data_IF_758997476312
#
_entry.id   IF_758997476312
#
_cell.length_a   1.000
_cell.length_b   1.000
_cell.length_c   1.000
_cell.angle_alpha   90.00
_cell.angle_beta   90.00
_cell.angle_gamma   90.00
#
_symmetry.space_group_name_H-M   'P 1'
#
loop_
_entity.id
_entity.type
_entity.pdbx_description
1 polymer ?
#
# COMPACT_ATOMS: atom_id res chain seq x y z
N UNK A 1 -4.38 36.02 -9.31
CA UNK A 1 -4.19 35.03 -9.50
C UNK A 1 -4.09 33.76 -8.46
N UNK A 2 -4.94 32.92 -8.64
CA UNK A 2 -5.14 31.81 -8.01
C UNK A 2 -4.91 30.63 -7.86
N UNK A 3 -3.84 30.13 -7.75
CA UNK A 3 -3.59 28.80 -8.72
C UNK A 3 -4.25 27.38 -8.42
N UNK A 4 -5.16 27.13 -9.16
CA UNK A 4 -5.97 26.03 -8.99
C UNK A 4 -5.04 24.70 -8.51
N UNK A 5 -4.73 24.43 -7.38
CA UNK A 5 -4.48 23.24 -7.62
C UNK A 5 -5.70 22.12 -7.87
N UNK A 6 -5.32 21.70 -8.92
CA UNK A 6 -6.46 20.09 -8.86
C UNK A 6 -6.49 18.77 -7.84
N UNK A 7 -6.93 18.07 -7.26
CA UNK A 7 -6.09 16.93 -7.10
C UNK A 7 -6.86 15.96 -8.23
N UNK A 8 -5.89 15.12 -8.34
CA UNK A 8 -5.83 13.95 -9.53
C UNK A 8 -7.04 12.88 -9.36
N UNK A 9 -7.64 12.75 -10.45
CA UNK A 9 -8.31 11.05 -10.54
C UNK A 9 -9.35 11.22 -9.15
N UNK A 10 -10.46 11.57 -9.29
CA UNK A 10 -12.12 11.80 -8.14
C UNK A 10 -13.68 10.90 -8.98
N UNK A 11 -13.95 9.96 -7.66
CA UNK A 11 -15.25 9.21 -7.70
C UNK A 11 -15.97 10.26 -7.42
N UNK A 12 -17.02 10.92 -7.72
CA UNK A 12 -18.22 11.56 -7.20
C UNK A 12 -19.03 12.47 -8.17
N UNK A 13 -19.93 13.08 -7.45
CA UNK A 13 -20.68 13.86 -8.94
C UNK A 13 -20.70 15.41 -7.69
N UNK A 14 -19.90 16.09 -8.64
CA UNK A 14 -20.06 17.36 -8.10
C UNK A 14 -21.12 18.44 -8.84
N UNK A 15 -21.60 19.56 -8.08
CA UNK A 15 -22.29 20.67 -8.53
C UNK A 15 -21.55 22.48 -7.73
N UNK A 16 -20.28 22.75 -8.42
CA UNK A 16 -20.59 23.57 -7.87
C UNK A 16 -20.85 25.07 -8.09
N UNK A 17 -21.09 26.03 -7.27
CA UNK A 17 -21.83 27.33 -7.55
C UNK A 17 -20.70 27.88 -7.45
N UNK A 18 -20.57 29.08 -7.68
CA UNK A 18 -18.89 30.23 -7.53
C UNK A 18 -20.23 31.57 -7.94
N UNK A 19 -20.86 32.48 -6.48
CA UNK A 19 -20.82 33.91 -6.97
C UNK A 19 -19.63 34.51 -6.76
N UNK A 20 -18.96 35.59 -7.41
CA UNK A 20 -18.67 37.04 -7.18
C UNK A 20 -19.34 38.23 -6.96
N UNK A 21 -19.40 38.49 -5.45
CA UNK A 21 -20.43 39.85 -5.15
C UNK A 21 -19.70 41.00 -5.83
N UNK A 22 -18.01 40.76 -6.02
CA UNK A 22 -18.04 42.21 -6.39
C UNK A 22 -18.33 42.60 -8.00
N UNK A 23 -18.55 41.59 -8.76
CA UNK A 23 -18.62 41.62 -10.42
C UNK A 23 -20.46 41.26 -10.39
N UNK A 24 -20.84 42.96 -10.88
CA UNK A 24 -22.28 42.06 -10.93
C UNK A 24 -22.71 40.80 -11.74
N UNK A 25 -23.24 39.96 -11.03
CA UNK A 25 -23.84 38.34 -11.35
C UNK A 25 -23.72 37.56 -12.91
N UNK A 26 -22.76 36.51 -12.03
CA UNK A 26 -22.70 35.59 -12.92
C UNK A 26 -22.73 34.41 -11.96
N UNK A 27 -23.34 33.07 -12.18
CA UNK A 27 -23.36 32.23 -10.89
C UNK A 27 -22.74 30.91 -12.56
N UNK A 28 -21.92 29.98 -12.12
CA UNK A 28 -21.07 29.17 -12.85
C UNK A 28 -21.65 27.92 -11.95
N UNK A 29 -21.93 27.02 -12.83
CA UNK A 29 -22.29 25.86 -12.47
C UNK A 29 -21.48 24.45 -13.13
N UNK A 30 -20.17 23.54 -12.20
CA UNK A 30 -19.95 22.66 -12.57
C UNK A 30 -20.72 21.27 -12.25
N UNK A 31 -21.06 20.39 -13.73
CA UNK A 31 -21.33 19.39 -12.90
C UNK A 31 -20.28 17.84 -13.06
N UNK A 32 -19.73 17.51 -12.15
CA UNK A 32 -18.56 16.15 -12.42
C UNK A 32 -19.51 15.30 -12.14
N UNK A 33 -19.30 14.06 -12.76
CA UNK A 33 -19.72 12.83 -12.58
C UNK A 33 -18.67 11.63 -12.82
N UNK A 34 -18.01 10.90 -12.07
CA UNK A 34 -16.89 10.14 -12.72
C UNK A 34 -17.37 8.57 -11.53
N UNK A 35 -17.59 7.81 -11.95
CA UNK A 35 -17.02 6.49 -11.88
C UNK A 35 -16.25 5.50 -12.06
N UNK A 36 -14.84 5.76 -11.34
CA UNK A 36 -13.97 4.65 -11.47
C UNK A 36 -13.80 3.23 -10.94
N UNK A 37 -13.47 2.01 -11.77
CA UNK A 37 -13.38 1.21 -10.27
C UNK A 37 -12.25 0.54 -11.19
N UNK A 38 -11.09 0.00 -9.95
CA UNK A 38 -9.69 -0.74 -10.12
C UNK A 38 -9.76 -1.90 -9.59
N UNK A 39 -9.30 -2.87 -10.64
CA UNK A 39 -9.43 -4.12 -9.83
C UNK A 39 -8.02 -4.56 -10.34
N UNK A 40 -7.11 -4.96 -8.63
CA UNK A 40 -5.89 -5.80 -8.82
C UNK A 40 -5.64 -7.11 -8.51
N UNK A 41 -5.42 -8.37 -9.02
CA UNK A 41 -5.18 -9.34 -8.59
C UNK A 41 -3.74 -9.61 -8.60
N UNK A 42 -3.31 -10.30 -7.29
CA UNK A 42 -1.85 -10.51 -7.14
C UNK A 42 -1.96 -12.28 -6.60
N UNK A 43 -1.41 -12.81 -7.89
CA UNK A 43 -1.26 -14.79 -7.20
C UNK A 43 0.17 -14.71 -7.60
N UNK A 44 0.54 -15.20 -5.99
CA UNK A 44 1.71 -15.91 -6.43
C UNK A 44 1.75 -17.43 -5.46
N UNK A 45 2.16 -18.10 -6.16
CA UNK A 45 2.74 -19.75 -5.50
C UNK A 45 3.92 -20.66 -5.18
N UNK A 46 5.09 -20.34 -4.13
CA UNK A 46 5.80 -20.50 -3.85
C UNK A 46 5.82 -21.91 -3.92
N UNK A 47 6.76 -22.88 -4.27
CA UNK A 47 6.71 -24.75 -3.97
C UNK A 47 8.30 -25.15 -3.40
N UNK A 48 8.25 -25.99 -2.86
CA UNK A 48 9.47 -26.06 -2.28
C UNK A 48 9.33 -27.84 -1.82
N UNK A 49 9.95 -28.10 -1.74
CA UNK A 49 10.72 -29.99 -1.56
C UNK A 49 11.22 -30.13 -0.68
N UNK A 50 11.21 -30.84 0.89
CA UNK A 50 12.10 -31.63 1.50
C UNK A 50 11.82 -33.05 2.37
N UNK A 51 12.39 -32.81 2.96
CA UNK A 51 12.57 -34.46 3.86
C UNK A 51 11.55 -34.22 4.85
N UNK A 52 11.41 -34.88 5.85
CA UNK A 52 10.05 -35.17 6.50
C UNK A 52 11.60 -35.12 8.02
N UNK A 53 11.01 -33.41 8.78
CA UNK A 53 11.89 -33.44 9.94
C UNK A 53 12.94 -32.08 9.60
N UNK A 54 12.65 -31.80 8.35
CA UNK A 54 13.92 -31.07 7.74
C UNK A 54 13.37 -29.59 7.27
N UNK A 55 13.88 -28.83 8.01
CA UNK A 55 13.23 -27.24 7.76
C UNK A 55 13.45 -26.79 6.38
N UNK A 56 13.02 -26.39 5.68
CA UNK A 56 13.26 -25.67 4.14
C UNK A 56 12.51 -24.22 4.25
N UNK A 57 13.14 -23.54 3.00
CA UNK A 57 13.10 -22.10 3.09
C UNK A 57 13.61 -21.65 1.78
N UNK A 58 12.57 -20.81 0.99
CA UNK A 58 12.13 -20.55 -0.35
C UNK A 58 12.08 -18.58 -0.35
N UNK A 59 12.84 -18.37 -0.86
CA UNK A 59 12.84 -16.80 -0.64
C UNK A 59 13.08 -16.10 -1.82
N UNK A 60 11.40 -15.34 -2.59
CA UNK A 60 11.74 -14.76 -3.39
C UNK A 60 11.34 -13.17 -3.35
N UNK A 61 13.00 -12.64 -3.63
CA UNK A 61 12.65 -11.23 -2.82
C UNK A 61 13.46 -10.14 -3.92
N UNK A 62 12.71 -8.98 -3.53
CA UNK A 62 13.58 -7.88 -4.23
C UNK A 62 13.64 -7.01 -3.12
N UNK A 63 15.44 -6.01 -3.92
CA UNK A 63 15.54 -5.64 -2.78
C UNK A 63 14.99 -4.02 -2.68
N UNK A 64 14.81 -2.74 -2.47
CA UNK A 64 14.60 -1.42 -2.63
C UNK A 64 15.67 -0.76 -1.67
N UNK A 65 15.98 -0.27 -2.42
CA UNK A 65 16.84 0.93 -1.86
C UNK A 65 16.01 2.36 -1.65
N UNK A 66 16.24 2.64 -0.53
CA UNK A 66 15.68 3.64 0.45
C UNK A 66 16.64 4.73 1.10
N UNK A 67 16.65 5.89 1.34
CA UNK A 67 17.58 6.62 1.92
C UNK A 67 17.13 6.65 3.48
N UNK A 68 18.24 6.77 4.58
CA UNK A 68 18.43 7.11 5.73
C UNK A 68 19.84 7.88 6.10
N UNK A 69 19.81 8.42 7.37
CA UNK A 69 20.66 9.66 7.82
C UNK A 69 20.90 11.09 6.94
N UNK A 70 19.82 11.76 6.26
CA UNK A 70 19.79 12.70 5.65
C UNK A 70 20.45 13.55 5.96
N UNK A 71 21.74 14.42 5.90
CA UNK A 71 22.37 15.53 6.28
C UNK A 71 22.55 16.43 5.46
N UNK A 72 22.08 17.16 5.84
CA UNK A 72 22.40 18.99 5.14
C UNK A 72 23.24 19.69 6.33
N UNK A 73 24.89 19.98 5.53
CA UNK A 73 25.90 20.83 6.29
C UNK A 73 25.92 21.99 5.15
N UNK A 74 26.06 23.25 6.16
CA UNK A 74 26.41 24.43 5.17
C UNK A 74 28.18 23.92 5.49
N UNK A 75 28.83 24.10 4.24
CA UNK A 75 30.15 23.89 3.74
C UNK A 75 30.37 25.44 3.55
N UNK A 76 29.72 26.47 3.76
CA UNK A 76 30.27 27.67 3.42
C UNK A 76 29.74 28.99 4.45
N UNK A 77 29.89 29.95 4.03
CA UNK A 77 30.04 30.83 5.42
C UNK A 77 28.09 30.83 5.67
N UNK A 78 27.80 31.63 6.45
CA UNK A 78 26.60 32.01 6.49
C UNK A 78 25.81 33.44 5.92
N UNK A 79 26.81 34.21 5.18
CA UNK A 79 26.61 35.00 4.18
C UNK A 79 26.62 34.23 2.58
N UNK A 80 27.38 33.39 2.66
CA UNK A 80 27.83 32.32 1.42
C UNK A 80 27.78 30.79 1.79
N UNK A 81 26.47 30.55 2.08
CA UNK A 81 26.33 28.92 2.17
C UNK A 81 26.20 27.87 1.26
N UNK A 82 27.19 26.91 1.05
CA UNK A 82 27.16 25.88 0.67
C UNK A 82 26.43 24.95 0.68
N UNK A 83 25.73 24.36 0.26
CA UNK A 83 24.99 23.38 1.28
C UNK A 83 25.82 21.65 0.23
N UNK A 84 25.77 21.50 1.50
CA UNK A 84 26.45 19.94 1.04
C UNK A 84 25.24 18.61 1.57
N UNK A 85 24.32 17.63 0.76
CA UNK A 85 23.80 16.81 0.94
C UNK A 85 24.28 15.04 1.10
N UNK A 86 24.58 15.04 2.04
CA UNK A 86 25.03 13.81 2.77
C UNK A 86 23.85 12.81 2.95
N UNK A 87 23.63 11.23 2.03
CA UNK A 87 22.92 10.47 2.57
C UNK A 87 23.45 9.03 2.58
N UNK A 88 22.96 8.46 3.28
CA UNK A 88 23.57 6.43 3.07
C UNK A 88 22.24 5.74 2.43
N UNK A 89 22.34 5.10 1.87
CA UNK A 89 21.21 4.27 0.88
C UNK A 89 21.63 2.99 1.66
N UNK A 90 20.14 2.68 2.27
CA UNK A 90 19.65 1.80 2.92
C UNK A 90 19.30 0.38 1.56
N UNK A 91 19.16 -1.05 2.19
CA UNK A 91 18.40 -1.60 1.69
C UNK A 91 16.99 -2.44 2.44
N UNK A 92 15.85 -2.38 1.83
CA UNK A 92 14.98 -3.29 2.16
C UNK A 92 14.57 -4.05 1.48
N UNK A 93 14.02 -5.51 1.81
CA UNK A 93 13.88 -7.03 0.75
C UNK A 93 12.68 -6.35 1.46
N UNK A 94 11.91 -7.02 0.17
CA UNK A 94 10.39 -6.99 -0.23
C UNK A 94 10.23 -8.55 -0.95
N UNK A 95 8.81 -9.19 -0.63
CA UNK A 95 8.07 -10.57 -1.92
C UNK A 95 7.81 -11.48 -1.17
N UNK A 96 8.38 -12.59 -1.69
CA UNK A 96 7.43 -13.67 -0.62
C UNK A 96 8.77 -14.61 0.09
N UNK A 97 8.35 -15.24 1.50
CA UNK A 97 9.53 -15.93 1.91
C UNK A 97 8.99 -17.02 2.21
N UNK A 98 8.75 -18.27 2.26
CA UNK A 98 8.21 -19.63 2.84
C UNK A 98 9.21 -19.95 3.64
N UNK A 99 9.27 -20.59 5.20
CA UNK A 99 9.68 -21.16 5.91
C UNK A 99 8.76 -22.46 6.38
N UNK A 100 9.00 -23.68 5.45
CA UNK A 100 8.71 -24.93 6.85
C UNK A 100 9.07 -26.06 6.95
N UNK A 101 8.69 -26.54 8.26
CA UNK A 101 9.21 -27.92 8.15
C UNK A 101 7.89 -29.10 8.60
N UNK A 102 8.25 -29.82 7.34
CA UNK A 102 7.16 -30.59 7.43
C UNK A 102 7.18 -32.06 8.69
N UNK A 103 6.50 -32.81 9.09
CA UNK A 103 6.58 -34.01 9.71
C UNK A 103 5.69 -35.16 8.84
N UNK A 104 5.89 -36.44 8.45
CA UNK A 104 5.05 -37.56 7.93
C UNK A 104 4.83 -38.45 9.14
N UNK A 105 3.62 -38.51 9.68
CA UNK A 105 3.05 -39.31 10.43
C UNK A 105 3.08 -40.92 9.96
N UNK A 106 2.72 -41.79 10.96
CA UNK A 106 2.96 -42.82 10.55
C UNK A 106 2.35 -43.47 9.73
N UNK A 107 0.89 -43.12 9.49
CA UNK A 107 -0.34 -43.54 8.93
C UNK A 107 0.24 -43.43 7.25
N UNK A 108 1.50 -42.93 6.96
CA UNK A 108 1.48 -42.22 5.66
C UNK A 108 0.83 -41.23 4.71
N UNK A 109 -0.54 -40.68 5.42
CA UNK A 109 -1.40 -40.21 4.58
C UNK A 109 -1.38 -38.86 5.35
N UNK A 110 -0.99 -38.90 6.30
CA UNK A 110 -0.88 -37.18 7.24
C UNK A 110 0.07 -36.27 7.26
N UNK A 111 0.32 -35.28 6.91
CA UNK A 111 1.59 -34.69 7.06
C UNK A 111 1.45 -33.58 7.86
N UNK A 112 2.13 -33.12 9.20
CA UNK A 112 1.83 -32.35 9.91
C UNK A 112 3.14 -31.32 9.54
N UNK A 113 2.40 -30.07 9.51
CA UNK A 113 3.33 -28.70 8.34
C UNK A 113 3.73 -27.49 9.98
N UNK A 114 4.64 -27.59 10.23
CA UNK A 114 4.80 -26.01 10.85
C UNK A 114 5.23 -25.13 9.51
N UNK A 115 4.55 -23.43 9.50
CA UNK A 115 4.79 -23.20 8.56
C UNK A 115 4.81 -21.56 8.35
N UNK A 116 5.28 -20.55 8.07
CA UNK A 116 5.77 -19.30 8.66
C UNK A 116 6.20 -18.46 7.18
N UNK A 117 4.76 -18.48 6.48
CA UNK A 117 4.77 -17.80 4.92
C UNK A 117 4.99 -16.45 5.00
N UNK A 118 5.75 -15.86 4.49
CA UNK A 118 5.66 -13.70 4.90
C UNK A 118 4.98 -13.58 3.28
N UNK A 119 4.23 -12.42 2.78
CA UNK A 119 4.12 -12.30 1.68
C UNK A 119 4.59 -10.34 1.94
N UNK A 120 5.07 -9.64 1.32
CA UNK A 120 5.85 -8.09 1.30
C UNK A 120 5.28 -7.91 -0.23
N UNK A 121 5.42 -6.37 0.32
CA UNK A 121 4.81 -5.30 -1.12
C UNK A 121 5.00 -4.18 -0.48
N UNK A 122 5.70 -3.28 -1.87
CA UNK A 122 5.99 -1.94 -1.98
C UNK A 122 4.42 -1.71 -2.28
N UNK A 123 4.22 -0.64 -0.99
CA UNK A 123 2.90 0.11 -0.95
C UNK A 123 3.40 1.47 -1.63
N UNK A 124 4.26 2.00 -1.39
CA UNK A 124 4.53 3.38 -1.95
C UNK A 124 5.80 3.82 -0.88
N UNK A 125 6.25 4.77 -1.39
CA UNK A 125 7.36 5.43 -1.33
C UNK A 125 7.28 6.74 -0.40
N UNK A 126 6.77 7.21 0.63
CA UNK A 126 7.21 8.59 1.26
C UNK A 126 8.42 9.12 1.19
N UNK A 127 7.90 10.77 0.53
CA UNK A 127 9.03 11.76 0.16
C UNK A 127 9.64 11.63 1.45
N UNK A 128 11.13 11.93 1.17
CA UNK A 128 12.16 12.49 2.38
C UNK A 128 11.68 13.93 1.72
N UNK A 129 11.20 14.95 3.09
CA UNK A 129 11.16 16.53 2.80
C UNK A 129 12.07 16.99 3.91
N UNK A 130 13.37 17.78 4.16
CA UNK A 130 13.97 18.15 5.20
C UNK A 130 14.46 19.78 5.06
N UNK A 131 13.10 20.51 5.51
CA UNK A 131 13.68 22.29 5.44
C UNK A 131 12.55 22.96 6.49
N UNK A 132 13.53 23.57 6.86
CA UNK A 132 13.17 23.96 8.38
C UNK A 132 12.44 25.37 7.47
N UNK A 133 10.61 25.58 7.89
CA UNK A 133 9.78 26.29 7.66
C UNK A 133 10.02 27.68 8.72
N UNK A 134 11.26 28.65 8.08
CA UNK A 134 11.19 29.67 9.51
C UNK A 134 10.24 30.59 8.12
N UNK A 135 8.98 31.04 8.74
CA UNK A 135 8.78 32.46 8.53
C UNK A 135 9.20 33.51 9.20
N UNK A 136 10.14 33.86 8.03
CA UNK A 136 10.77 35.00 8.03
C UNK A 136 10.46 35.19 6.63
N UNK A 137 10.15 36.46 5.79
CA UNK A 137 9.78 37.04 4.87
C UNK A 137 11.04 36.95 3.30
N UNK A 138 11.92 35.73 3.46
CA UNK A 138 11.81 35.85 2.08
C UNK A 138 11.68 33.92 1.25
N UNK A 139 11.03 33.84 0.68
CA UNK A 139 10.53 32.34 0.57
C UNK A 139 11.46 31.90 -1.01
N UNK A 140 13.28 32.21 -0.60
CA UNK A 140 13.57 30.51 -1.54
C UNK A 140 13.67 29.54 -0.47
N UNK A 141 12.26 28.83 -0.57
CA UNK A 141 12.11 27.67 -0.96
C UNK A 141 13.07 26.45 -1.24
N UNK A 142 14.62 26.38 -1.42
CA UNK A 142 14.84 25.14 -1.54
C UNK A 142 15.14 23.77 -1.17
N UNK A 143 13.52 23.23 -1.50
CA UNK A 143 13.13 22.48 -0.78
C UNK A 143 14.13 21.13 -1.00
N UNK A 144 15.06 21.04 -0.79
CA UNK A 144 15.75 19.62 -0.71
C UNK A 144 15.08 18.05 -0.53
N UNK A 145 14.04 17.70 -1.42
CA UNK A 145 13.69 16.48 -1.74
C UNK A 145 14.80 15.38 -2.12
N UNK A 146 14.77 14.09 -1.00
CA UNK A 146 15.16 12.91 -1.81
C UNK A 146 14.44 12.79 -3.25
N UNK A 147 14.90 12.28 -3.94
CA UNK A 147 14.36 11.73 -5.17
C UNK A 147 13.38 10.47 -4.83
N UNK A 148 12.23 11.16 -5.19
CA UNK A 148 11.16 9.98 -5.02
C UNK A 148 11.18 8.85 -5.33
N UNK A 149 12.30 8.72 -6.11
CA UNK A 149 12.76 7.04 -6.39
C UNK A 149 13.36 6.16 -5.20
N UNK A 150 13.57 7.02 -3.90
CA UNK A 150 14.50 6.83 -2.66
C UNK A 150 14.09 7.26 -1.69
N UNK A 151 12.59 7.47 -1.42
CA UNK A 151 12.33 7.71 -0.26
C UNK A 151 11.54 6.26 0.09
N UNK A 152 11.12 6.85 2.07
CA UNK A 152 10.93 5.83 2.80
C UNK A 152 9.80 4.70 2.44
N UNK A 153 10.36 3.63 2.26
CA UNK A 153 9.40 2.23 1.64
C UNK A 153 8.16 2.22 2.46
N UNK A 154 7.19 2.31 2.12
CA UNK A 154 5.84 1.92 3.06
C UNK A 154 5.70 0.37 2.11
N UNK A 155 5.59 -0.78 3.26
CA UNK A 155 5.55 -2.12 3.10
C UNK A 155 4.56 -2.71 3.24
N UNK A 156 3.24 -3.43 2.87
CA UNK A 156 2.39 -3.86 3.04
C UNK A 156 2.86 -5.59 3.42
N UNK A 157 3.13 -6.01 4.84
CA UNK A 157 3.41 -7.20 5.04
C UNK A 157 2.73 -8.39 5.64
N UNK A 158 2.58 -9.38 5.49
CA UNK A 158 1.54 -10.62 5.57
C UNK A 158 2.01 -11.55 5.82
N UNK A 159 2.01 -11.79 7.35
CA UNK A 159 2.64 -13.52 7.91
C UNK A 159 1.77 -13.80 8.64
N UNK A 160 2.02 -15.35 8.66
CA UNK A 160 1.07 -16.37 9.35
C UNK A 160 1.90 -17.08 10.10
N UNK A 161 1.61 -17.83 11.34
CA UNK A 161 2.11 -18.87 11.82
C UNK A 161 1.30 -19.66 12.59
N UNK A 162 1.56 -20.37 11.77
CA UNK A 162 0.30 -22.01 12.27
C UNK A 162 1.20 -23.12 12.03
N UNK A 163 0.47 -24.12 13.22
CA UNK A 163 0.82 -25.65 12.87
C UNK A 163 -0.44 -26.41 12.26
N UNK A 164 -0.38 -26.92 11.29
CA UNK A 164 -1.21 -27.43 10.50
C UNK A 164 -1.09 -28.98 9.77
N UNK A 165 -2.39 -29.82 10.37
CA UNK A 165 -1.97 -31.30 9.94
C UNK A 165 -3.22 -31.44 8.72
N UNK A 166 -2.94 -31.93 7.27
CA UNK A 166 -3.29 -32.00 6.12
C UNK A 166 -2.94 -33.51 5.94
N UNK A 167 -3.93 -33.77 4.80
CA UNK A 167 -3.85 -35.05 4.09
C UNK A 167 -2.87 -34.83 2.86
N UNK A 168 -2.05 -36.42 2.07
CA UNK A 168 -1.54 -35.73 1.07
C UNK A 168 -2.66 -35.56 -0.02
N UNK A 169 -1.93 -34.52 -0.75
CA UNK A 169 -2.54 -34.12 -1.97
C UNK A 169 -3.50 -32.90 -1.41
N UNK A 170 -3.93 -32.81 -0.35
CA UNK A 170 -5.49 -32.27 0.38
C UNK A 170 -4.99 -30.34 0.44
N UNK A 171 -5.66 -29.88 -0.61
CA UNK A 171 -5.69 -28.36 -0.05
C UNK A 171 -6.47 -27.99 1.41
N UNK A 172 -5.55 -27.02 1.86
CA UNK A 172 -6.20 -26.30 3.51
C UNK A 172 -6.28 -24.90 3.60
N UNK A 173 -7.39 -24.53 3.71
CA UNK A 173 -7.16 -23.04 3.83
C UNK A 173 -7.14 -22.38 5.23
N UNK A 174 -5.64 -21.83 5.27
CA UNK A 174 -4.92 -21.38 6.67
C UNK A 174 -5.72 -19.94 7.24
N UNK A 175 -6.41 -19.72 6.33
CA UNK A 175 -6.59 -18.08 6.68
C UNK A 175 -6.99 -17.20 5.30
N UNK A 176 -7.70 -16.28 6.06
CA UNK A 176 -7.88 -14.92 5.01
C UNK A 176 -8.10 -13.79 5.82
N UNK A 177 -7.97 -12.58 5.25
CA UNK A 177 -7.86 -10.95 5.82
C UNK A 177 -8.39 -10.24 4.77
N UNK A 178 -10.18 -9.98 5.48
CA UNK A 178 -10.65 -9.15 4.57
C UNK A 178 -10.38 -7.61 5.08
N UNK A 179 -10.29 -6.70 4.53
CA UNK A 179 -10.36 -5.45 4.74
C UNK A 179 -11.15 -4.48 3.80
N UNK A 180 -12.18 -3.90 4.82
CA UNK A 180 -13.14 -2.55 4.10
C UNK A 180 -12.94 -1.84 4.18
N UNK A 181 -12.62 -0.65 3.81
CA UNK A 181 -12.53 0.95 4.34
C UNK A 181 -13.13 1.68 3.40
N UNK A 182 -14.53 2.11 4.24
CA UNK A 182 -15.56 2.90 4.13
C UNK A 182 -15.41 4.56 4.09
N UNK A 183 -14.92 5.41 3.19
CA UNK A 183 -14.80 6.68 3.24
C UNK A 183 -15.71 7.48 2.68
N UNK A 184 -16.56 8.09 3.59
CA UNK A 184 -17.74 8.96 2.47
C UNK A 184 -17.46 10.25 3.30
N UNK A 185 -16.90 11.47 2.45
CA UNK A 185 -16.80 12.73 2.64
C UNK A 185 -18.44 13.44 2.32
N UNK A 186 -18.58 14.52 3.24
CA UNK A 186 -19.61 14.90 2.63
C UNK A 186 -19.39 16.66 3.05
N UNK A 187 -20.02 17.64 1.77
CA UNK A 187 -19.77 18.91 1.81
C UNK A 187 -21.06 19.53 1.59
N UNK A 188 -21.33 20.29 2.55
CA UNK A 188 -23.13 21.21 2.12
C UNK A 188 -23.12 22.29 2.06
N UNK A 189 -24.06 23.17 1.64
CA UNK A 189 -24.60 24.49 1.76
C UNK A 189 -25.24 24.16 2.95
N UNK A 190 -25.21 25.18 3.93
CA UNK A 190 -25.82 25.61 5.46
C UNK A 190 -27.35 25.46 4.68
N UNK A 191 -28.06 25.65 4.96
CA UNK A 191 -29.80 25.58 5.16
C UNK A 191 -30.34 24.57 3.44
N UNK A 192 -29.68 25.43 2.58
CA UNK A 192 -29.92 24.65 0.79
C UNK A 192 -29.92 22.96 0.88
N UNK A 193 -28.77 22.17 1.60
CA UNK A 193 -28.30 21.19 1.40
C UNK A 193 -28.93 20.07 2.13
N UNK A 194 -30.10 20.60 2.93
CA UNK A 194 -31.22 19.90 3.90
C UNK A 194 -32.36 19.86 3.52
N UNK A 195 -32.82 20.76 2.51
CA UNK A 195 -34.14 20.59 1.84
C UNK A 195 -34.86 19.25 1.36
N UNK A 196 -35.94 18.77 1.82
CA UNK A 196 -36.33 17.70 0.56
C UNK A 196 -36.28 17.69 -0.87
N UNK A 197 -36.39 17.30 -1.77
CA UNK A 197 -36.52 16.92 -2.90
C UNK A 197 -35.01 17.80 -3.61
N UNK A 198 -35.06 18.65 -3.47
CA UNK A 198 -33.94 19.81 -4.01
C UNK A 198 -31.96 19.43 -3.28
N UNK A 199 -32.47 19.54 -1.89
CA UNK A 199 -30.91 19.20 -1.12
C UNK A 199 -29.65 18.26 -1.87
N UNK A 200 -30.24 17.41 -2.67
CA UNK A 200 -29.36 16.43 -3.54
C UNK A 200 -28.45 17.31 -4.23
N UNK A 201 -28.87 18.59 -4.67
CA UNK A 201 -28.20 19.41 -6.04
C UNK A 201 -27.22 20.33 -4.81
N UNK A 202 -27.09 20.42 -3.95
CA UNK A 202 -26.51 21.54 -2.82
C UNK A 202 -25.65 20.62 -2.06
N UNK A 203 -25.66 19.74 -1.96
CA UNK A 203 -24.65 18.36 -1.29
C UNK A 203 -23.55 17.99 -2.56
N UNK A 204 -22.11 17.98 -1.95
CA UNK A 204 -21.08 16.89 -2.62
C UNK A 204 -20.81 15.93 -2.05
N UNK A 205 -21.16 14.95 -2.18
CA UNK A 205 -20.81 13.58 -1.53
C UNK A 205 -19.88 13.11 -2.21
N UNK A 206 -18.77 12.56 -1.27
CA UNK A 206 -17.78 11.61 -2.32
C UNK A 206 -17.53 10.34 -1.66
N UNK A 207 -17.97 9.58 -2.11
CA UNK A 207 -17.76 7.81 -1.37
C UNK A 207 -16.81 6.79 -1.99
N UNK A 208 -15.32 6.29 -1.03
CA UNK A 208 -13.84 5.93 -1.24
C UNK A 208 -14.64 4.62 -0.91
N UNK A 209 -14.65 3.01 -1.29
CA UNK A 209 -14.65 1.92 -0.78
C UNK A 209 -13.31 1.33 -1.25
N UNK A 210 -12.82 1.00 -0.28
CA UNK A 210 -11.48 -0.29 -0.87
C UNK A 210 -11.71 -1.26 0.02
N UNK A 211 -11.97 -2.58 -0.73
CA UNK A 211 -12.10 -3.79 -0.68
C UNK A 211 -11.06 -4.50 -0.53
N UNK A 212 -10.07 -5.22 -0.10
CA UNK A 212 -9.05 -6.07 0.08
C UNK A 212 -9.42 -7.47 0.61
N UNK A 213 -9.51 -8.26 -0.26
CA UNK A 213 -9.47 -10.04 0.10
C UNK A 213 -8.16 -10.57 -0.23
N UNK A 214 -7.36 -11.34 1.17
CA UNK A 214 -6.57 -11.82 0.70
C UNK A 214 -6.63 -13.31 1.39
N UNK A 215 -6.46 -14.82 0.73
CA UNK A 215 -6.70 -15.93 1.03
C UNK A 215 -5.48 -17.05 0.75
N UNK A 216 -5.36 -17.47 2.41
CA UNK A 216 -3.63 -18.34 1.97
C UNK A 216 -4.39 -19.53 1.80
N UNK A 217 -3.95 -20.40 0.69
CA UNK A 217 -4.14 -22.00 0.48
C UNK A 217 -2.60 -22.56 0.55
N UNK A 218 -2.67 -23.87 1.82
CA UNK A 218 -1.55 -24.82 1.39
C UNK A 218 -2.08 -26.08 0.75
N UNK A 219 -1.10 -26.59 0.03
CA UNK A 219 -1.23 -28.06 -0.54
C UNK A 219 0.23 -28.67 0.08
N UNK A 220 0.01 -29.88 0.46
CA UNK A 220 1.45 -30.70 0.88
C UNK A 220 1.01 -31.95 -0.22
N UNK A 221 1.87 -32.66 -0.41
CA UNK A 221 2.11 -33.92 -1.42
C UNK A 221 3.33 -34.25 -0.92
N UNK A 222 3.00 -36.00 -0.55
CA UNK A 222 4.39 -37.08 -0.57
C UNK A 222 4.64 -37.50 -1.32
N UNK A 223 5.89 -37.30 -1.86
CA UNK A 223 6.73 -37.66 -2.66
C UNK A 223 7.33 -38.88 -2.65
N UNK A 224 7.81 -40.04 -3.58
CA UNK A 224 8.25 -41.01 -3.47
C UNK A 224 9.61 -41.00 -3.84
N UNK A 225 10.85 -41.25 -3.73
CA UNK A 225 12.32 -41.56 -3.77
C UNK A 225 12.20 -41.23 -5.55
N UNK A 226 11.75 -41.47 -6.46
CA UNK A 226 11.38 -41.14 -8.06
C UNK A 226 11.14 -39.43 -7.89
N UNK A 227 10.26 -38.84 -7.26
CA UNK A 227 9.79 -37.72 -7.35
C UNK A 227 8.30 -38.18 -7.75
N UNK A 228 7.79 -39.42 -7.84
CA UNK A 228 5.82 -38.64 -8.20
C UNK A 228 5.47 -38.94 -6.59
N UNK A 229 3.98 -38.62 -7.06
CA UNK A 229 3.07 -38.70 -6.21
C UNK A 229 2.79 -39.63 -5.34
N UNK A 230 3.16 -40.13 -4.06
CA UNK A 230 2.58 -41.12 -3.70
C UNK A 230 1.17 -41.44 -3.54
N UNK A 231 0.66 -42.34 -3.84
CA UNK A 231 -0.86 -42.61 -4.23
C UNK A 231 -1.44 -43.25 -2.61
#
# INVERSE_FOLDING_TARGET
SGTDTFPQTELGLDIAIVADWAKKNFIEAYLHALASQNRANLLSAPKITTLSGQQANIQVTQTIPYVTDVQFENSGTAEHPIWKFDYTIEEKMTGITLEVTPYVGSNSDIITLDIHPEVSNLKARRPIFQGAATEAANPITYGMSVPALLGWPVIDTRTVQTSVMVKSGSTLIMGGFINDDDSTTEKKVPILGDIPLIGPLFRYQYVDRKKKNLVIFLTATLLTAEGETAQ
#
